data_IF_907347868957
#
_entry.id   IF_907347868957
#
_cell.length_a   1.000
_cell.length_b   1.000
_cell.length_c   1.000
_cell.angle_alpha   90.00
_cell.angle_beta   90.00
_cell.angle_gamma   90.00
#
_symmetry.space_group_name_H-M   'P 1'
#
loop_
_entity.id
_entity.type
_entity.pdbx_description
1 polymer ?
#
# COMPACT_ATOMS: atom_id res chain seq x y z
N UNK A 1 7.97 -23.12 29.52
CA UNK A 1 7.01 -23.21 30.37
C UNK A 1 5.95 -24.60 29.93
N UNK A 2 5.26 -24.34 28.84
CA UNK A 2 4.77 -25.51 28.78
C UNK A 2 4.64 -26.95 28.44
N UNK A 3 6.15 -27.50 28.18
CA UNK A 3 6.34 -28.33 28.43
C UNK A 3 6.39 -28.99 29.66
N UNK A 4 6.99 -28.16 31.03
CA UNK A 4 7.34 -28.93 32.33
C UNK A 4 5.68 -29.02 32.96
N UNK A 5 4.58 -28.36 32.15
CA UNK A 5 2.89 -28.42 32.82
C UNK A 5 2.75 -30.05 32.32
N UNK A 6 3.46 -30.53 30.94
CA UNK A 6 3.34 -31.49 30.58
C UNK A 6 3.57 -33.18 31.34
N UNK A 7 4.62 -32.64 31.36
CA UNK A 7 5.40 -33.83 32.21
C UNK A 7 4.93 -33.88 33.91
N UNK A 8 4.29 -32.97 34.55
CA UNK A 8 3.50 -33.25 35.60
C UNK A 8 2.55 -33.68 35.75
N UNK A 9 1.49 -33.54 34.45
CA UNK A 9 0.50 -34.42 34.69
C UNK A 9 0.51 -35.69 34.20
N UNK A 10 1.20 -36.13 33.06
CA UNK A 10 1.82 -37.29 32.85
C UNK A 10 2.18 -37.79 34.56
N UNK A 11 3.02 -37.69 34.79
CA UNK A 11 3.63 -38.11 36.34
C UNK A 11 1.96 -38.23 37.58
N UNK A 12 1.20 -37.46 37.57
CA UNK A 12 -0.09 -37.93 38.34
C UNK A 12 -1.09 -38.49 37.54
N UNK A 13 -0.63 -38.60 36.23
CA UNK A 13 -1.73 -39.74 35.83
C UNK A 13 -1.49 -41.33 36.18
N UNK A 14 -0.34 -41.30 35.94
CA UNK A 14 0.77 -42.61 36.02
C UNK A 14 0.48 -43.09 37.64
N UNK A 15 0.87 -42.13 38.65
CA UNK A 15 0.46 -42.34 40.15
C UNK A 15 -0.75 -42.89 40.46
N UNK A 16 -2.06 -42.11 40.04
CA UNK A 16 -3.49 -42.37 39.61
C UNK A 16 -3.61 -43.88 39.95
N UNK A 17 -3.13 -44.73 38.89
CA UNK A 17 -3.35 -45.56 37.72
C UNK A 17 -2.63 -46.77 38.72
N UNK A 18 -1.47 -46.32 39.14
CA UNK A 18 -0.96 -47.59 40.55
C UNK A 18 -1.65 -47.96 41.88
N UNK A 19 -2.45 -47.25 42.61
CA UNK A 19 -3.09 -47.60 43.53
C UNK A 19 -4.73 -48.54 43.30
N UNK A 20 -5.50 -49.00 42.34
CA UNK A 20 -6.50 -48.95 42.50
C UNK A 20 -6.36 -51.00 41.92
N UNK A 21 -5.69 -51.57 42.43
CA UNK A 21 -6.77 -53.03 42.37
C UNK A 21 -7.59 -53.42 42.81
N UNK A 22 -8.85 -53.21 42.68
CA UNK A 22 -10.18 -54.17 43.14
C UNK A 22 -11.69 -53.39 42.63
N UNK A 23 -11.55 -53.00 41.97
CA UNK A 23 -13.05 -51.83 42.00
C UNK A 23 -13.30 -51.97 40.47
N UNK A 24 -14.06 -53.04 40.03
CA UNK A 24 -15.03 -52.66 38.68
C UNK A 24 -15.40 -51.46 38.30
N UNK A 25 -14.70 -50.19 37.87
CA UNK A 25 -15.45 -49.17 37.19
C UNK A 25 -16.35 -49.16 36.15
N UNK A 26 -17.39 -48.86 35.59
CA UNK A 26 -18.17 -48.66 34.52
C UNK A 26 -17.44 -47.33 34.36
N UNK A 27 -17.25 -47.75 32.63
CA UNK A 27 -16.84 -46.92 32.09
C UNK A 27 -17.83 -45.26 32.01
N UNK A 28 -17.40 -44.40 32.31
CA UNK A 28 -18.33 -43.16 31.84
C UNK A 28 -17.63 -42.04 31.23
N UNK A 29 -18.30 -41.87 30.40
CA UNK A 29 -18.14 -40.55 29.26
C UNK A 29 -17.46 -39.33 29.99
N UNK A 30 -17.65 -39.25 31.03
CA UNK A 30 -17.17 -37.71 31.98
C UNK A 30 -15.93 -37.35 31.79
N UNK A 31 -14.80 -38.38 31.93
CA UNK A 31 -13.51 -37.90 31.68
C UNK A 31 -13.24 -37.46 30.36
N UNK A 32 -13.60 -37.98 29.14
CA UNK A 32 -13.15 -37.59 28.36
C UNK A 32 -14.11 -36.00 27.95
N UNK A 33 -15.19 -35.99 28.37
CA UNK A 33 -15.75 -34.25 28.04
C UNK A 33 -14.90 -33.45 29.00
N UNK A 34 -14.08 -33.75 29.56
CA UNK A 34 -13.62 -32.54 30.46
C UNK A 34 -12.07 -32.07 29.58
N UNK A 35 -11.34 -33.34 29.32
CA UNK A 35 -10.52 -32.76 28.11
C UNK A 35 -10.68 -32.06 27.10
N UNK A 36 -12.03 -32.48 26.27
CA UNK A 36 -12.54 -31.67 25.28
C UNK A 36 -12.84 -30.25 25.79
N UNK A 37 -13.15 -30.45 26.63
CA UNK A 37 -13.77 -28.56 27.57
C UNK A 37 -12.37 -28.05 27.74
N UNK A 38 -10.88 -28.27 27.75
CA UNK A 38 -9.99 -27.85 28.45
C UNK A 38 -9.42 -27.62 27.48
N UNK A 39 -9.65 -28.12 25.90
CA UNK A 39 -9.10 -27.83 24.89
C UNK A 39 -9.90 -26.88 23.79
N UNK A 40 -11.04 -26.43 24.21
CA UNK A 40 -11.51 -25.86 23.91
C UNK A 40 -12.08 -23.91 24.34
N UNK A 41 -11.05 -24.13 25.23
CA UNK A 41 -11.18 -22.64 26.42
C UNK A 41 -9.56 -21.80 26.00
N UNK A 42 -8.84 -22.73 24.85
CA UNK A 42 -7.33 -21.84 25.06
C UNK A 42 -8.24 -21.35 22.94
N UNK A 43 -8.92 -21.26 22.94
CA UNK A 43 -8.75 -20.72 21.47
C UNK A 43 -9.41 -19.21 21.52
N UNK A 44 -9.89 -18.67 22.44
CA UNK A 44 -10.69 -17.70 22.96
C UNK A 44 -9.91 -16.37 23.05
N UNK A 45 -8.61 -16.16 22.78
CA UNK A 45 -7.18 -15.29 23.42
C UNK A 45 -7.12 -15.11 21.44
N UNK A 46 -7.78 -14.68 20.88
CA UNK A 46 -7.92 -14.34 19.70
C UNK A 46 -8.32 -12.67 19.97
N UNK A 47 -7.28 -11.70 20.25
CA UNK A 47 -7.19 -10.28 20.93
C UNK A 47 -8.26 -9.46 20.07
N UNK A 48 -9.54 -9.53 21.01
CA UNK A 48 -10.56 -8.54 20.22
C UNK A 48 -9.88 -7.34 21.05
N UNK A 49 -9.80 -6.49 19.81
CA UNK A 49 -9.39 -4.85 19.94
C UNK A 49 -7.47 -4.74 19.76
N UNK A 50 -6.93 -5.28 19.10
CA UNK A 50 -5.63 -4.07 18.64
C UNK A 50 -6.21 -3.39 17.64
N UNK A 51 -6.67 -2.22 18.62
CA UNK A 51 -6.56 -1.23 17.37
C UNK A 51 -5.33 -1.52 16.32
N UNK A 52 -5.40 -1.38 15.03
CA UNK A 52 -4.38 -1.80 14.28
C UNK A 52 -3.39 -0.18 14.18
N UNK A 53 -2.14 -0.85 14.86
CA UNK A 53 -0.54 0.15 14.51
C UNK A 53 -0.91 1.34 13.92
N UNK A 54 -0.55 2.45 13.93
CA UNK A 54 -0.47 3.17 13.09
C UNK A 54 0.79 3.14 12.11
N UNK A 55 0.41 3.21 10.61
CA UNK A 55 1.78 3.61 10.07
C UNK A 55 2.64 4.28 10.06
N UNK A 56 3.85 4.03 10.84
CA UNK A 56 4.53 5.28 11.47
C UNK A 56 6.17 4.81 10.82
N UNK A 57 7.22 5.81 10.56
CA UNK A 57 7.94 5.41 10.04
C UNK A 57 8.62 4.09 10.54
N UNK A 58 9.41 3.19 9.65
CA UNK A 58 9.61 1.84 10.19
C UNK A 58 9.03 0.69 10.16
N UNK A 59 7.41 1.33 10.34
CA UNK A 59 6.59 -0.26 10.10
C UNK A 59 7.29 -0.93 8.66
N UNK A 60 7.76 -2.01 8.56
CA UNK A 60 7.39 -2.98 6.83
C UNK A 60 6.76 -3.95 6.55
N UNK A 61 6.64 -4.50 5.39
CA UNK A 61 5.28 -5.12 4.51
C UNK A 61 5.01 -6.44 5.04
N UNK A 62 6.01 -6.65 6.30
CA UNK A 62 5.54 -7.71 7.40
C UNK A 62 4.58 -7.38 7.91
N UNK A 63 4.79 -6.43 8.85
CA UNK A 63 3.98 -5.53 9.87
C UNK A 63 2.63 -5.12 9.26
N UNK A 64 2.86 -4.90 8.19
CA UNK A 64 1.36 -4.51 6.96
C UNK A 64 0.46 -5.34 6.77
N UNK A 65 1.28 -6.64 6.69
CA UNK A 65 0.61 -7.97 6.42
C UNK A 65 -0.22 -8.46 7.51
N UNK A 66 0.40 -8.46 8.79
CA UNK A 66 -0.48 -8.67 9.88
C UNK A 66 -1.35 -7.71 10.30
N UNK A 67 -1.68 -6.58 9.52
CA UNK A 67 -2.75 -5.20 10.52
C UNK A 67 -3.75 -5.35 9.59
N UNK A 68 -3.79 -5.90 8.35
CA UNK A 68 -5.22 -6.17 8.22
C UNK A 68 -4.88 -7.38 7.06
N UNK A 69 -6.49 -7.80 5.97
CA UNK A 69 -6.27 -8.96 5.28
C UNK A 69 -5.99 -7.99 3.78
N UNK A 70 -4.57 -7.92 3.33
CA UNK A 70 -4.45 -6.96 2.47
C UNK A 70 -4.01 -7.89 0.96
N UNK A 71 -4.12 -7.56 -0.03
CA UNK A 71 -4.59 -8.37 -1.77
C UNK A 71 -3.23 -7.76 -1.83
N UNK A 72 -2.15 -8.50 -1.79
CA UNK A 72 -0.51 -8.41 -1.94
C UNK A 72 -0.58 -8.71 -3.54
N UNK A 73 0.12 -7.98 -4.28
CA UNK A 73 0.65 -8.42 -5.74
C UNK A 73 1.90 -7.92 -5.77
N UNK A 74 2.93 -8.77 -6.58
CA UNK A 74 4.36 -8.37 -7.49
C UNK A 74 3.63 -7.81 -8.49
N UNK A 75 4.74 -7.38 -9.72
CA UNK A 75 4.58 -6.81 -10.89
C UNK A 75 4.10 -7.68 -11.56
N UNK A 76 4.67 -8.75 -11.58
CA UNK A 76 4.83 -10.25 -12.49
C UNK A 76 3.63 -10.67 -12.31
N UNK A 77 2.57 -10.79 -11.61
CA UNK A 77 1.40 -10.83 -11.08
C UNK A 77 0.95 -10.46 -11.66
N UNK A 78 1.20 -8.28 -11.54
CA UNK A 78 0.10 -7.84 -12.66
C UNK A 78 0.52 -8.38 -13.84
N UNK A 79 1.51 -8.17 -14.44
CA UNK A 79 1.89 -8.41 -15.49
C UNK A 79 1.25 -9.78 -16.34
N UNK A 80 1.09 -10.96 -15.68
CA UNK A 80 0.07 -12.34 -15.49
C UNK A 80 -1.13 -11.80 -15.73
N UNK A 81 -1.39 -11.25 -14.88
CA UNK A 81 -3.12 -10.96 -15.38
C UNK A 81 -3.36 -10.25 -16.37
N UNK A 82 -3.00 -9.77 -17.15
CA UNK A 82 -3.17 -8.72 -18.64
C UNK A 82 -2.53 -9.49 -19.58
N UNK A 83 -2.08 -10.87 -19.60
CA UNK A 83 -2.19 -11.72 -20.79
C UNK A 83 -3.25 -11.97 -21.21
N UNK A 84 -2.84 -11.76 -22.71
CA UNK A 84 -4.08 -11.47 -23.65
C UNK A 84 -5.52 -10.61 -23.82
N UNK A 85 -4.96 -9.60 -22.52
CA UNK A 85 -6.04 -8.26 -23.09
C UNK A 85 -5.13 -7.21 -24.12
N UNK A 86 -6.06 -6.86 -24.79
CA UNK A 86 -5.25 -5.72 -25.64
C UNK A 86 -4.59 -4.51 -24.92
N UNK A 87 -3.87 -3.63 -25.88
CA UNK A 87 -3.51 -2.53 -25.11
C UNK A 87 -4.45 -1.36 -24.31
N UNK A 88 -4.56 -0.53 -23.41
CA UNK A 88 -5.32 0.22 -22.69
C UNK A 88 -4.48 0.94 -22.47
N UNK A 89 -5.09 2.12 -21.27
CA UNK A 89 -4.66 3.26 -21.04
C UNK A 89 -4.49 3.10 -19.39
N UNK A 90 -3.00 3.50 -19.18
CA UNK A 90 -3.11 3.33 -17.60
C UNK A 90 -2.64 4.81 -16.85
N UNK A 91 -2.54 4.90 -15.90
CA UNK A 91 -2.25 6.05 -15.13
C UNK A 91 -1.54 5.87 -14.09
N UNK A 92 -0.22 6.78 -13.82
CA UNK A 92 0.11 7.00 -12.67
C UNK A 92 0.05 8.17 -11.55
N UNK A 93 0.38 7.97 -10.33
CA UNK A 93 0.19 9.32 -9.66
C UNK A 93 1.65 9.77 -9.62
N UNK A 94 2.07 10.62 -9.17
CA UNK A 94 3.51 10.97 -9.22
C UNK A 94 4.25 10.73 -8.07
N UNK A 95 3.90 11.86 -6.94
CA UNK A 95 4.44 12.05 -5.82
C UNK A 95 4.70 10.82 -5.04
N UNK A 96 5.15 10.17 -4.27
CA UNK A 96 5.36 9.03 -3.46
C UNK A 96 4.99 7.66 -4.37
N UNK A 97 4.49 7.57 -5.68
CA UNK A 97 4.09 6.84 -6.38
C UNK A 97 4.92 6.25 -7.55
N UNK A 98 5.78 7.26 -8.25
CA UNK A 98 6.59 6.58 -9.49
C UNK A 98 7.87 7.69 -8.78
N UNK A 99 7.71 8.89 -8.35
CA UNK A 99 9.41 9.14 -7.54
C UNK A 99 8.92 9.20 -6.33
N UNK A 100 9.89 8.86 -5.08
CA UNK A 100 10.25 9.49 -3.88
C UNK A 100 10.47 11.04 -3.80
N UNK A 101 9.37 11.91 -3.83
CA UNK A 101 9.70 13.55 -3.88
C UNK A 101 9.63 14.20 -2.79
N UNK A 102 9.90 13.40 -1.45
CA UNK A 102 10.27 13.90 -0.18
C UNK A 102 11.39 14.66 -0.37
N UNK A 103 12.07 14.58 -0.96
CA UNK A 103 13.77 15.81 -0.71
C UNK A 103 13.03 17.07 -0.93
N UNK A 104 12.36 17.19 -2.22
CA UNK A 104 11.87 18.50 -2.87
C UNK A 104 10.43 19.00 -1.77
N UNK A 105 9.59 18.26 -1.82
CA UNK A 105 8.56 18.21 -0.54
C UNK A 105 9.24 19.25 0.97
N UNK A 106 10.23 18.28 0.98
CA UNK A 106 10.53 18.95 2.57
C UNK A 106 11.37 20.19 2.51
N UNK A 107 12.19 20.00 1.66
CA UNK A 107 12.65 21.63 1.05
C UNK A 107 12.35 22.88 0.90
N UNK A 108 10.54 22.74 0.44
CA UNK A 108 9.13 23.33 0.27
C UNK A 108 8.74 24.09 1.64
N UNK A 109 8.86 22.69 2.67
CA UNK A 109 8.25 23.00 3.72
C UNK A 109 8.82 23.51 4.65
N UNK A 110 10.46 23.54 4.96
CA UNK A 110 11.27 24.52 5.03
C UNK A 110 11.74 25.95 4.67
N UNK A 111 11.31 26.12 3.31
CA UNK A 111 11.37 27.53 3.06
C UNK A 111 10.25 28.32 2.91
N UNK A 112 9.09 27.48 2.95
CA UNK A 112 8.25 28.20 2.91
C UNK A 112 6.95 28.25 3.78
N UNK A 113 7.08 27.50 4.54
CA UNK A 113 5.83 27.14 5.89
C UNK A 113 7.04 26.06 7.48
N UNK A 114 8.17 26.77 7.44
CA UNK A 114 8.98 25.42 8.46
C UNK A 114 7.65 25.04 9.82
N UNK A 115 8.13 23.65 9.83
CA UNK A 115 6.81 22.63 10.35
C UNK A 115 5.52 22.83 10.31
N UNK A 116 4.85 22.96 9.30
CA UNK A 116 3.45 23.04 8.50
C UNK A 116 3.30 22.79 7.37
N UNK A 117 2.18 22.00 6.75
CA UNK A 117 2.10 22.00 5.62
C UNK A 117 1.68 22.97 4.64
N UNK A 118 1.59 24.62 5.23
CA UNK A 118 0.60 25.50 4.43
C UNK A 118 1.65 25.78 2.82
N UNK A 119 2.73 25.17 2.93
CA UNK A 119 3.53 25.19 1.87
C UNK A 119 2.92 24.92 0.10
N UNK A 120 1.94 23.83 0.60
CA UNK A 120 1.22 23.10 0.29
C UNK A 120 0.41 23.99 -0.92
N UNK A 121 -0.02 25.36 -0.29
CA UNK A 121 -1.12 26.29 -0.84
C UNK A 121 -0.21 27.53 -1.71
N UNK A 122 0.76 27.47 -1.07
CA UNK A 122 1.42 28.28 -1.73
C UNK A 122 2.44 28.25 -3.48
N UNK A 123 1.74 29.29 -4.28
CA UNK A 123 1.98 29.11 -5.70
C UNK A 123 3.67 29.35 -5.91
N UNK A 124 4.42 29.76 -5.07
CA UNK A 124 6.08 29.83 -5.36
C UNK A 124 6.46 28.38 -4.93
N UNK A 125 6.10 27.80 -4.18
CA UNK A 125 6.87 26.40 -3.86
C UNK A 125 6.37 25.49 -5.57
N UNK A 126 4.56 25.28 -5.82
CA UNK A 126 4.69 24.60 -7.22
C UNK A 126 5.79 25.25 -8.51
N UNK A 127 5.83 26.46 -8.75
CA UNK A 127 6.63 26.75 -9.58
C UNK A 127 7.65 26.21 -9.34
N UNK A 128 8.71 25.88 -8.46
CA UNK A 128 9.98 25.43 -8.03
C UNK A 128 9.87 24.09 -7.86
N UNK A 129 8.75 23.64 -7.60
CA UNK A 129 8.45 21.84 -7.72
C UNK A 129 8.07 21.21 -9.40
N UNK A 130 7.45 22.25 -10.03
CA UNK A 130 7.27 21.76 -11.07
C UNK A 130 7.97 22.35 -11.91
N UNK A 131 8.97 22.77 -12.04
CA UNK A 131 10.60 23.81 -12.68
C UNK A 131 11.72 23.42 -12.20
N UNK A 132 12.22 22.03 -11.91
CA UNK A 132 13.58 22.03 -11.53
C UNK A 132 13.46 20.82 -10.27
N UNK A 133 12.86 21.63 -8.97
CA UNK A 133 13.11 20.78 -7.84
C UNK A 133 13.23 19.26 -7.91
N UNK A 134 12.23 18.83 -9.12
CA UNK A 134 12.17 16.94 -9.10
C UNK A 134 13.51 16.78 -9.44
N UNK A 135 14.67 17.36 -9.55
CA UNK A 135 16.12 16.78 -9.42
C UNK A 135 16.37 16.26 -8.41
N UNK A 136 15.69 16.52 -7.42
CA UNK A 136 15.75 16.15 -5.97
C UNK A 136 15.02 14.85 -5.68
N UNK A 137 14.15 14.45 -6.45
CA UNK A 137 13.17 13.09 -6.42
C UNK A 137 13.82 12.67 -6.66
N UNK A 138 13.59 10.40 -6.25
CA UNK A 138 14.42 9.58 -6.85
C UNK A 138 12.82 8.76 -7.73
N UNK A 139 13.59 8.08 -8.79
CA UNK A 139 12.58 7.26 -9.61
C UNK A 139 12.47 5.84 -8.52
N UNK A 140 11.39 5.38 -8.51
CA UNK A 140 11.14 4.32 -7.71
C UNK A 140 11.08 3.01 -8.19
N UNK A 141 12.27 1.41 -8.21
CA UNK A 141 12.36 0.71 -9.01
C UNK A 141 10.92 0.01 -9.33
N UNK A 142 9.99 -0.23 -8.43
CA UNK A 142 8.49 -0.63 -8.99
C UNK A 142 7.78 -0.04 -10.10
N UNK A 143 8.27 1.35 -9.94
CA UNK A 143 7.54 2.42 -10.76
C UNK A 143 8.25 2.17 -12.25
N UNK A 144 9.52 1.86 -12.26
CA UNK A 144 10.62 1.28 -13.66
C UNK A 144 10.17 0.42 -14.23
N UNK A 145 9.97 -1.24 -13.19
CA UNK A 145 9.28 -2.19 -13.64
C UNK A 145 7.53 -1.77 -14.01
N UNK A 146 6.82 -1.27 -13.49
CA UNK A 146 5.48 -1.09 -14.04
C UNK A 146 5.62 -0.49 -15.46
N UNK A 147 6.36 0.60 -15.45
CA UNK A 147 6.04 1.68 -16.80
C UNK A 147 6.73 0.48 -18.01
N UNK A 148 8.04 0.30 -17.57
CA UNK A 148 8.93 -0.76 -19.11
C UNK A 148 7.73 -1.78 -19.04
N UNK A 149 6.87 -2.25 -18.15
CA UNK A 149 6.17 -3.33 -18.71
C UNK A 149 4.82 -3.22 -19.28
N UNK A 150 4.38 -2.11 -19.42
CA UNK A 150 3.14 -1.24 -19.82
C UNK A 150 3.80 -0.91 -21.63
N UNK A 151 4.81 0.24 -21.13
CA UNK A 151 5.16 -0.06 -22.69
C UNK A 151 5.32 -1.06 -23.45
N UNK A 152 6.14 -2.45 -23.02
CA UNK A 152 6.50 -3.25 -23.69
C UNK A 152 5.00 -3.75 -24.33
N UNK A 153 3.99 -3.56 -23.79
CA UNK A 153 2.16 -4.23 -23.67
C UNK A 153 2.08 -3.49 -25.14
N UNK A 154 2.38 -2.18 -24.94
CA UNK A 154 1.94 -1.18 -25.79
C UNK A 154 0.83 -0.96 -25.50
N UNK A 155 1.00 -0.29 -24.26
CA UNK A 155 -0.40 0.62 -23.14
C UNK A 155 0.07 2.20 -22.91
N UNK A 156 -0.58 3.05 -23.78
CA UNK A 156 -0.80 4.63 -23.34
C UNK A 156 -0.26 4.89 -21.92
N UNK A 157 0.27 5.60 -21.68
CA UNK A 157 0.71 5.79 -20.12
C UNK A 157 0.34 7.49 -19.92
N UNK A 158 -0.09 7.57 -18.64
CA UNK A 158 -0.56 8.58 -18.09
C UNK A 158 -0.05 8.91 -16.90
N UNK A 159 0.64 10.09 -16.75
CA UNK A 159 0.55 10.69 -15.28
C UNK A 159 -0.30 11.96 -14.78
N UNK A 160 -1.06 11.58 -14.13
CA UNK A 160 -2.12 12.35 -13.19
C UNK A 160 -2.08 12.60 -11.37
N UNK A 161 -1.25 13.78 -11.33
CA UNK A 161 -0.82 14.49 -10.52
C UNK A 161 -1.89 15.46 -9.62
N UNK A 162 -1.82 15.86 -8.31
CA UNK A 162 -2.73 16.43 -7.22
C UNK A 162 -1.74 17.70 -7.22
N UNK A 163 -0.29 17.79 -8.11
CA UNK A 163 0.15 19.11 -8.02
C UNK A 163 -0.90 20.38 -8.66
N UNK A 164 -0.50 21.78 -8.05
CA UNK A 164 -1.31 22.63 -9.23
C UNK A 164 -0.35 23.07 -10.66
N UNK A 165 -1.46 23.23 -11.41
CA UNK A 165 -0.90 23.57 -12.32
C UNK A 165 0.43 24.92 -12.61
N UNK A 166 1.29 24.89 -13.18
CA UNK A 166 2.02 26.23 -13.44
C UNK A 166 2.05 26.19 -14.83
N UNK A 167 2.37 27.45 -15.44
CA UNK A 167 3.04 28.22 -16.70
C UNK A 167 3.30 27.31 -17.45
N UNK A 168 5.31 26.77 -16.92
CA UNK A 168 5.39 26.09 -17.86
C UNK A 168 5.89 24.98 -16.79
N UNK A 169 6.60 24.03 -17.20
CA UNK A 169 6.96 22.71 -16.69
C UNK A 169 7.66 21.69 -17.24
N UNK A 170 8.85 21.24 -15.99
CA UNK A 170 9.51 20.75 -16.69
C UNK A 170 9.41 18.41 -16.34
N UNK A 171 8.34 18.58 -15.55
CA UNK A 171 7.95 17.41 -14.82
C UNK A 171 7.66 16.30 -15.56
N UNK A 172 7.09 16.30 -17.14
CA UNK A 172 6.77 15.87 -17.91
C UNK A 172 8.43 15.32 -18.71
N UNK A 173 9.34 15.82 -19.13
CA UNK A 173 10.75 16.08 -19.85
C UNK A 173 11.28 14.90 -18.19
N UNK A 174 11.24 15.52 -17.06
CA UNK A 174 12.10 14.16 -16.10
C UNK A 174 11.51 13.29 -16.36
N UNK A 175 10.51 12.83 -16.22
CA UNK A 175 9.70 11.73 -16.00
C UNK A 175 10.07 10.97 -17.55
N UNK A 176 9.89 11.44 -18.31
CA UNK A 176 9.98 10.44 -19.83
C UNK A 176 11.45 10.33 -19.57
N UNK A 177 12.42 11.09 -19.62
CA UNK A 177 13.71 10.58 -19.52
C UNK A 177 13.81 9.37 -17.88
N UNK A 178 13.69 9.86 -17.29
CA UNK A 178 13.69 8.90 -15.58
C UNK A 178 13.13 7.45 -15.95
N UNK A 179 12.02 7.26 -16.67
CA UNK A 179 11.41 6.20 -17.16
C UNK A 179 11.48 5.59 -18.09
N UNK A 180 12.43 6.16 -19.71
CA UNK A 180 12.73 6.04 -20.50
C UNK A 180 11.69 5.62 -21.85
N UNK A 181 10.94 6.62 -21.22
CA UNK A 181 9.54 7.05 -22.04
C UNK A 181 9.92 7.08 -23.91
N UNK A 182 9.47 6.62 -24.87
CA UNK A 182 9.94 6.87 -26.46
C UNK A 182 8.71 8.50 -26.59
N UNK A 183 9.58 9.02 -27.31
CA UNK A 183 9.72 10.81 -27.58
C UNK A 183 8.24 10.61 -28.05
N UNK A 184 7.29 9.40 -28.86
CA UNK A 184 6.57 9.21 -29.46
C UNK A 184 5.22 8.47 -28.48
N UNK A 185 5.39 8.28 -27.84
CA UNK A 185 4.99 7.64 -26.55
C UNK A 185 4.71 8.56 -25.14
N UNK A 186 5.30 9.73 -24.66
CA UNK A 186 5.12 10.16 -23.55
C UNK A 186 4.07 11.62 -24.33
N UNK A 187 2.77 11.58 -22.98
CA UNK A 187 2.04 12.21 -22.60
C UNK A 187 2.47 13.49 -21.65
N UNK A 188 1.84 14.79 -21.90
CA UNK A 188 2.46 15.75 -21.01
C UNK A 188 1.56 15.22 -19.61
N UNK A 189 2.09 15.94 -18.31
CA UNK A 189 1.81 15.69 -17.42
C UNK A 189 -0.06 16.12 -17.16
N UNK A 190 -0.28 15.70 -16.59
CA UNK A 190 -1.46 15.91 -16.06
C UNK A 190 -2.39 16.80 -14.54
N UNK A 191 -2.08 18.08 -14.30
CA UNK A 191 -2.17 18.53 -13.50
C UNK A 191 -3.16 18.25 -12.48
N UNK A 192 -3.84 17.49 -11.64
CA UNK A 192 -5.23 17.49 -11.43
C UNK A 192 -5.69 18.95 -10.35
N UNK A 193 -4.53 18.97 -9.78
CA UNK A 193 -4.47 20.33 -8.75
C UNK A 193 -5.48 19.44 -7.10
N UNK A 194 -5.82 20.32 -6.25
CA UNK A 194 -6.07 19.71 -5.10
C UNK A 194 -7.45 20.74 -4.89
N UNK A 195 -8.58 20.31 -4.97
CA UNK A 195 -10.04 21.11 -4.55
C UNK A 195 -10.60 20.43 -3.27
N UNK A 196 -10.76 21.50 -2.29
CA UNK A 196 -11.23 20.64 -0.78
C UNK A 196 -12.69 20.21 -1.41
N UNK A 197 -13.10 19.01 -0.79
CA UNK A 197 -14.30 18.02 -0.75
C UNK A 197 -13.91 17.13 -2.05
N UNK A 198 -13.13 17.44 -2.99
CA UNK A 198 -13.63 17.18 -4.22
C UNK A 198 -12.24 16.04 -4.66
N UNK A 199 -12.68 14.57 -5.35
CA UNK A 199 -11.30 14.07 -5.80
C UNK A 199 -10.76 14.66 -7.08
N UNK A 200 -10.54 15.56 -7.63
CA UNK A 200 -9.84 16.20 -9.01
C UNK A 200 -9.81 15.09 -9.88
N UNK A 201 -8.91 14.16 -9.46
CA UNK A 201 -8.14 13.10 -10.91
C UNK A 201 -9.56 12.37 -11.20
N UNK A 202 -10.49 11.96 -10.64
CA UNK A 202 -11.67 11.22 -10.49
C UNK A 202 -12.14 11.54 -12.67
N UNK A 203 -12.55 12.88 -12.90
CA UNK A 203 -13.04 13.60 -14.70
C UNK A 203 -11.81 13.18 -15.45
N UNK A 204 -10.33 13.46 -14.91
CA UNK A 204 -9.00 12.99 -15.88
C UNK A 204 -8.91 11.37 -15.82
N UNK A 205 -9.26 10.79 -14.88
CA UNK A 205 -9.32 9.06 -14.79
C UNK A 205 -10.40 8.72 -16.13
N UNK A 206 -11.45 9.35 -15.56
CA UNK A 206 -12.83 9.10 -17.09
C UNK A 206 -12.61 9.56 -18.65
N UNK A 207 -12.36 10.96 -18.36
CA UNK A 207 -11.96 11.64 -20.27
C UNK A 207 -10.89 10.37 -20.20
N UNK A 208 -9.62 10.05 -19.93
CA UNK A 208 -8.65 9.45 -20.14
C UNK A 208 -9.08 8.06 -21.10
N UNK A 209 -10.07 7.47 -20.39
CA UNK A 209 -10.53 6.03 -20.17
C UNK A 209 -9.84 5.16 -19.63
N UNK A 210 -8.93 5.69 -18.17
CA UNK A 210 -8.03 4.77 -17.32
C UNK A 210 -8.56 3.33 -17.10
N UNK A 211 -7.97 2.49 -17.24
CA UNK A 211 -8.27 1.23 -16.93
C UNK A 211 -7.45 0.69 -15.74
N UNK A 212 -6.31 1.00 -15.20
CA UNK A 212 -5.44 0.84 -14.04
C UNK A 212 -5.23 2.09 -13.96
N UNK A 213 -5.32 2.72 -12.36
CA UNK A 213 -4.55 3.60 -11.76
C UNK A 213 -3.86 3.18 -10.66
N UNK A 214 -2.55 3.42 -10.94
CA UNK A 214 -1.82 3.44 -9.96
C UNK A 214 -1.21 4.41 -9.03
N UNK A 215 -1.21 4.51 -7.77
CA UNK A 215 -1.08 5.54 -6.59
C UNK A 215 -0.92 5.41 -4.94
N UNK A 216 -0.37 6.40 -4.26
CA UNK A 216 -0.02 5.91 -3.20
C UNK A 216 -1.18 6.25 -1.97
N UNK A 217 -1.95 7.27 -2.38
CA UNK A 217 -3.00 7.91 -1.41
C UNK A 217 -4.21 7.40 -1.81
N UNK A 218 -5.06 7.50 -0.85
CA UNK A 218 -6.58 6.98 -0.66
C UNK A 218 -7.47 7.57 -1.91
N UNK A 219 -7.01 8.84 -2.09
CA UNK A 219 -7.19 9.44 -3.23
C UNK A 219 -7.47 8.91 -4.27
N UNK A 220 -6.21 8.18 -4.65
CA UNK A 220 -5.89 7.69 -6.04
C UNK A 220 -7.00 6.59 -6.16
N UNK A 221 -7.21 5.60 -4.97
CA UNK A 221 -7.58 4.57 -5.04
C UNK A 221 -9.15 4.93 -5.29
N UNK A 222 -9.86 5.60 -4.05
CA UNK A 222 -11.08 6.00 -4.27
C UNK A 222 -11.61 6.73 -5.83
N UNK A 223 -10.04 7.50 -6.55
CA UNK A 223 -10.65 7.87 -8.12
C UNK A 223 -10.57 6.85 -8.59
N UNK A 224 -9.71 5.85 -8.46
CA UNK A 224 -10.00 4.86 -9.36
C UNK A 224 -11.26 3.92 -9.40
N UNK A 225 -11.72 3.68 -8.49
CA UNK A 225 -13.21 3.07 -8.10
C UNK A 225 -14.18 4.04 -8.57
N UNK A 226 -14.09 5.07 -8.61
CA UNK A 226 -15.06 6.00 -9.11
C UNK A 226 -15.40 6.10 -10.35
N UNK A 227 -14.43 5.66 -11.44
CA UNK A 227 -14.78 5.05 -12.84
C UNK A 227 -14.03 3.78 -13.36
N UNK A 228 -14.64 3.20 -12.14
CA UNK A 228 -14.67 1.25 -12.60
C UNK A 228 -13.24 1.25 -13.01
N UNK A 229 -12.10 1.84 -12.53
CA UNK A 229 -10.82 1.24 -13.07
C UNK A 229 -10.44 0.56 -12.02
N UNK A 230 -8.87 -0.25 -12.67
CA UNK A 230 -8.61 -1.03 -11.12
C UNK A 230 -7.54 -0.03 -10.90
N UNK A 231 -7.69 0.38 -9.28
CA UNK A 231 -7.12 0.94 -8.21
C UNK A 231 -5.76 0.06 -7.86
N UNK A 232 -4.43 0.15 -7.69
CA UNK A 232 -3.57 -0.28 -7.39
C UNK A 232 -2.53 0.42 -6.69
N UNK A 233 -2.45 0.08 -5.50
CA UNK A 233 -1.57 0.66 -4.30
C UNK A 233 -0.27 0.62 -4.41
N UNK A 234 0.30 1.86 -4.36
CA UNK A 234 1.82 1.85 -4.32
C UNK A 234 2.21 2.04 -2.93
N UNK A 235 3.21 1.50 -2.39
CA UNK A 235 3.24 2.20 -0.63
C UNK A 235 4.32 2.85 -0.61
N UNK A 236 4.06 4.18 0.01
CA UNK A 236 4.42 5.43 0.22
C UNK A 236 5.59 4.92 1.15
N UNK A 237 6.84 5.43 1.28
CA UNK A 237 8.19 5.52 1.96
C UNK A 237 7.57 5.52 3.37
N UNK A 238 8.17 4.96 4.52
CA UNK A 238 8.10 5.14 5.95
C UNK A 238 8.51 6.63 6.29
N UNK A 239 10.08 6.60 5.39
CA UNK A 239 10.44 8.19 5.50
C UNK A 239 9.71 9.63 4.82
N UNK A 240 8.69 9.68 3.99
CA UNK A 240 7.76 10.09 3.45
C UNK A 240 7.35 11.45 4.66
N UNK A 241 7.51 13.08 3.75
CA UNK A 241 7.74 13.87 4.29
C UNK A 241 6.04 14.07 4.68
N UNK A 242 5.60 13.65 3.79
CA UNK A 242 3.47 13.66 3.27
C UNK A 242 3.14 12.62 4.69
N UNK A 243 2.77 13.38 5.63
CA UNK A 243 1.73 12.33 6.95
C UNK A 243 0.73 12.39 7.18
N UNK A 244 -0.45 11.74 7.38
CA UNK A 244 0.16 10.58 8.11
C UNK A 244 0.35 9.66 6.51
N UNK A 245 0.77 8.21 7.10
CA UNK A 245 1.20 7.50 5.95
C UNK A 245 -0.34 6.83 5.71
N UNK A 246 -0.76 6.60 4.19
CA UNK A 246 -1.99 5.78 3.80
C UNK A 246 -2.20 4.48 5.01
N UNK A 247 -3.17 3.73 5.10
CA UNK A 247 -3.08 2.28 5.43
C UNK A 247 -3.38 1.80 4.25
N UNK A 248 -2.50 0.82 3.95
CA UNK A 248 -2.74 -0.44 2.92
C UNK A 248 -4.20 -1.44 2.98
N UNK A 249 -4.53 -1.46 1.65
CA UNK A 249 -5.42 -2.50 2.00
C UNK A 249 -7.28 -2.24 2.28
N UNK A 250 -7.45 -0.73 2.88
CA UNK A 250 -8.65 -0.02 3.25
C UNK A 250 -9.80 -0.08 2.86
N UNK A 251 -9.66 -0.22 1.28
CA UNK A 251 -10.30 -0.19 0.15
C UNK A 251 -10.50 -1.14 -0.20
N UNK A 252 -10.53 -2.48 -0.29
CA UNK A 252 -9.75 -3.52 -0.58
C UNK A 252 -9.16 -3.43 -2.36
N UNK A 253 -8.39 -2.80 -1.91
CA UNK A 253 -7.55 -2.64 -3.45
C UNK A 253 -6.48 -3.49 -3.79
N UNK A 254 -5.62 -3.91 -4.10
CA UNK A 254 -4.93 -4.65 -4.83
C UNK A 254 -3.22 -3.63 -4.38
N UNK A 255 -2.45 -4.21 -3.75
CA UNK A 255 -1.00 -2.93 -2.71
C UNK A 255 0.11 -3.77 -3.53
N UNK A 256 0.96 -3.31 -3.99
CA UNK A 256 2.43 -3.91 -4.63
C UNK A 256 3.39 -4.18 -3.11
N UNK A 257 3.70 -5.29 -3.46
CA UNK A 257 5.05 -5.90 -2.40
C UNK A 257 6.11 -5.01 -2.52
N UNK A 258 7.19 -4.52 -1.15
CA UNK A 258 8.14 -4.11 -1.96
C UNK A 258 8.07 -2.46 -2.42
N UNK A 259 7.06 -1.74 -2.31
CA UNK A 259 6.57 -0.56 -3.68
C UNK A 259 7.17 0.64 -2.52
N UNK A 260 8.26 0.90 -1.67
CA UNK A 260 8.07 1.87 -0.92
C UNK A 260 9.44 2.43 -1.77
N UNK A 261 9.97 1.95 -1.89
CA UNK A 261 11.15 2.65 -3.42
C UNK A 261 11.39 2.35 -4.52
#
# INVERSE_FOLDING_TARGET
>A
MVVKIFDLLLHFICKINKHKKGIRMRKTPLALSAIFLLLSLNQSAVAKDATPAPLYPGVNVAQLAQQAPVHWLSVAQIENSLNGRPPMAVGFDIDDTVLFSSPGFYRGQVEFSPGKQDYLKNPQFWEKMNNGWDEFSMPKEVAKSLIAMHLKRGDSIYFVTGRSETKTETVTKTLQNDFLIPQDKVNPVIFAGDKAGQNTKVQWLKDKQIKIFYGDSDNDITAAQAVSARGIRVLRASNSSYKPLPQAGVFGEEVIVNSEY
#
